data_IF_688888099360
#
_entry.id   IF_688888099360
#
_cell.length_a   1.000
_cell.length_b   1.000
_cell.length_c   1.000
_cell.angle_alpha   90.00
_cell.angle_beta   90.00
_cell.angle_gamma   90.00
#
_symmetry.space_group_name_H-M   'P 1'
#
loop_
_entity.id
_entity.type
_entity.pdbx_description
1 polymer ?
#
# COMPACT_ATOMS: atom_id res chain seq x y z
N UNK A 1 1.49 -9.22 -1.09
CA UNK A 1 1.19 -7.46 -0.57
C UNK A 1 -0.30 -6.83 -1.15
N UNK A 2 -0.72 -6.15 -0.91
CA UNK A 2 -1.90 -5.36 -0.91
C UNK A 2 -1.72 -4.89 -2.59
N UNK A 3 -2.57 -4.81 -3.57
CA UNK A 3 -2.90 -4.25 -4.75
C UNK A 3 -2.16 -2.55 -4.49
N UNK A 4 -1.70 -1.87 -5.56
CA UNK A 4 -1.55 -0.35 -5.49
C UNK A 4 -2.75 0.13 -5.57
N UNK A 5 -3.84 -0.30 -5.69
CA UNK A 5 -5.07 0.75 -5.73
C UNK A 5 -5.52 0.59 -4.14
N UNK A 6 -4.89 -0.66 -3.35
CA UNK A 6 -5.61 -0.78 -1.52
C UNK A 6 -4.48 0.64 -1.22
N UNK A 7 -3.44 0.42 -1.19
CA UNK A 7 -2.55 1.56 -0.95
C UNK A 7 -2.45 2.81 -0.98
N UNK A 8 -3.15 3.27 -2.47
CA UNK A 8 -3.33 4.53 -2.59
C UNK A 8 -4.66 4.79 -1.46
N UNK A 9 -5.78 3.80 -1.74
CA UNK A 9 -6.90 4.61 -0.91
C UNK A 9 -6.98 4.43 0.80
N UNK A 10 -5.98 3.83 1.24
CA UNK A 10 -4.81 3.41 2.35
C UNK A 10 -4.92 5.01 2.80
N UNK A 11 -3.54 5.12 1.61
CA UNK A 11 -3.00 6.49 2.07
C UNK A 11 -3.73 8.15 1.83
N UNK A 12 -5.10 7.93 1.13
CA UNK A 12 -5.81 8.95 0.37
C UNK A 12 -6.84 9.36 1.94
N UNK A 13 -6.90 8.26 2.16
CA UNK A 13 -7.92 7.82 3.68
C UNK A 13 -7.27 8.62 5.08
N UNK A 14 -6.09 7.87 5.06
CA UNK A 14 -5.06 9.11 5.90
C UNK A 14 -4.79 10.55 5.70
N UNK A 15 -4.43 10.67 4.51
CA UNK A 15 -4.48 12.08 4.36
C UNK A 15 -5.46 13.10 4.11
N UNK A 16 -6.85 12.57 4.08
CA UNK A 16 -8.07 13.17 4.41
C UNK A 16 -8.41 13.41 5.76
N UNK A 17 -7.88 11.95 6.56
CA UNK A 17 -7.76 12.05 8.21
C UNK A 17 -6.62 12.93 8.71
N UNK A 18 -5.73 13.37 8.60
CA UNK A 18 -4.90 14.49 8.48
C UNK A 18 -5.00 15.72 7.94
N UNK A 19 -5.75 16.28 7.35
CA UNK A 19 -6.82 17.46 6.44
C UNK A 19 -4.72 17.68 5.15
N UNK A 20 -4.19 16.65 5.18
CA UNK A 20 -3.07 17.21 4.29
C UNK A 20 -3.69 17.81 3.14
N UNK A 21 -2.70 19.42 2.52
CA UNK A 21 -3.87 20.12 1.82
C UNK A 21 -2.81 19.23 0.01
N UNK A 22 -1.59 18.96 0.11
CA UNK A 22 -0.77 18.70 -0.87
C UNK A 22 -0.39 17.07 -0.64
N UNK A 23 -1.32 16.51 -1.20
CA UNK A 23 -1.25 15.26 -0.69
C UNK A 23 -0.56 14.29 -1.96
N UNK A 24 0.17 15.09 -3.10
CA UNK A 24 0.85 14.57 -4.11
C UNK A 24 1.84 13.77 -3.60
N UNK A 25 2.82 14.11 -2.82
CA UNK A 25 3.88 13.70 -1.84
C UNK A 25 3.91 11.94 -1.41
N UNK A 26 2.52 12.62 -0.42
CA UNK A 26 1.93 11.57 0.15
C UNK A 26 1.27 9.93 -0.57
N UNK A 27 0.93 10.27 -1.56
CA UNK A 27 0.60 9.35 -2.57
C UNK A 27 1.36 8.38 -3.34
N UNK A 28 2.58 9.36 -3.75
CA UNK A 28 3.85 9.05 -4.46
C UNK A 28 4.04 8.14 -3.53
N UNK A 29 4.46 8.52 -2.43
CA UNK A 29 5.19 8.06 -1.15
C UNK A 29 4.22 6.49 -0.95
N UNK A 30 2.96 6.45 -1.07
CA UNK A 30 2.30 5.31 -0.48
C UNK A 30 2.22 4.00 -1.72
N UNK A 31 2.69 4.39 -2.83
CA UNK A 31 2.98 3.49 -4.14
C UNK A 31 4.85 3.58 -4.20
N UNK A 32 5.57 3.79 -3.77
CA UNK A 32 6.90 4.22 -4.23
C UNK A 32 7.71 2.66 -3.55
N UNK A 33 7.55 1.78 -3.05
CA UNK A 33 8.18 0.49 -2.08
C UNK A 33 8.01 -0.47 -3.48
N UNK A 34 6.48 -0.23 -4.03
CA UNK A 34 6.38 -1.23 -5.29
C UNK A 34 7.20 -1.11 -6.35
N UNK A 35 7.86 0.16 -6.89
CA UNK A 35 7.77 0.76 -8.15
C UNK A 35 9.95 0.16 -8.37
N UNK A 36 10.20 -0.60 -7.42
CA UNK A 36 11.60 -1.10 -8.07
C UNK A 36 11.67 -3.20 -7.57
N UNK A 37 12.13 -3.80 -8.28
CA UNK A 37 12.12 -5.19 -8.92
C UNK A 37 12.26 -6.15 -7.46
N UNK A 38 13.41 -4.87 -6.41
CA UNK A 38 13.67 -5.88 -5.12
C UNK A 38 13.30 -5.30 -4.17
N UNK A 39 12.36 -6.62 -3.80
CA UNK A 39 10.88 -6.76 -3.01
C UNK A 39 11.17 -6.41 -1.28
N UNK A 40 12.32 -7.19 -1.40
CA UNK A 40 13.14 -7.34 0.08
C UNK A 40 13.40 -6.14 1.08
N UNK A 41 14.41 -5.37 0.42
CA UNK A 41 14.70 -3.66 0.50
C UNK A 41 13.87 -2.86 0.83
N UNK A 42 12.87 -2.76 -0.43
CA UNK A 42 11.98 -1.85 -0.28
C UNK A 42 10.56 -1.59 0.51
N UNK A 43 10.09 -2.99 0.87
CA UNK A 43 9.34 -3.63 1.55
C UNK A 43 9.94 -3.63 3.38
N UNK A 44 11.00 -3.04 3.46
CA UNK A 44 11.94 -3.49 4.68
C UNK A 44 11.49 -4.80 5.02
N UNK A 45 11.75 -5.99 5.11
CA UNK A 45 11.53 -7.56 4.85
C UNK A 45 12.36 -7.70 5.85
N UNK A 46 11.67 -8.17 7.38
CA UNK A 46 12.99 -8.78 8.22
C UNK A 46 11.92 -9.78 8.79
N UNK A 47 13.10 -11.10 9.30
CA UNK A 47 12.97 -12.70 9.90
C UNK A 47 12.58 -13.36 8.34
N UNK A 48 12.36 -14.68 9.13
CA UNK A 48 12.05 -15.89 8.22
C UNK A 48 10.51 -16.51 7.97
N UNK A 49 10.77 -17.12 6.67
CA UNK A 49 8.68 -17.66 6.95
C UNK A 49 8.68 -18.76 7.51
N UNK A 50 10.06 -19.64 7.35
CA UNK A 50 10.00 -21.19 8.07
C UNK A 50 9.41 -20.87 9.30
N UNK A 51 9.89 -20.30 9.98
CA UNK A 51 9.81 -19.96 11.65
C UNK A 51 8.73 -18.88 11.98
N UNK A 52 7.89 -18.14 11.06
CA UNK A 52 7.15 -17.52 11.02
C UNK A 52 7.23 -16.28 11.92
N UNK A 53 8.30 -15.88 11.63
CA UNK A 53 8.84 -14.58 12.14
C UNK A 53 8.87 -13.14 11.08
N UNK A 54 8.85 -13.61 9.71
CA UNK A 54 8.44 -12.73 8.89
C UNK A 54 8.00 -11.62 9.09
N UNK A 55 7.94 -10.29 8.73
CA UNK A 55 7.52 -9.17 9.33
C UNK A 55 7.82 -7.89 8.42
N UNK A 56 7.33 -6.66 8.41
CA UNK A 56 7.89 -5.77 7.76
C UNK A 56 8.37 -4.81 8.79
N UNK A 57 9.31 -4.65 8.50
CA UNK A 57 9.76 -3.80 9.62
C UNK A 57 9.93 -1.88 9.06
N UNK A 58 8.54 -1.56 9.36
CA UNK A 58 7.79 0.02 9.19
C UNK A 58 8.79 0.51 10.21
N UNK A 59 8.77 0.37 11.26
CA UNK A 59 9.69 0.52 12.28
C UNK A 59 11.62 1.32 12.08
N UNK A 60 12.29 0.41 11.37
CA UNK A 60 13.35 0.45 10.96
C UNK A 60 13.25 2.01 10.02
N UNK A 61 12.38 1.44 9.35
CA UNK A 61 12.12 2.45 8.18
C UNK A 61 12.14 3.92 8.48
N UNK A 62 11.50 4.13 9.51
CA UNK A 62 11.16 5.34 10.17
C UNK A 62 12.33 5.75 11.06
N UNK A 63 13.13 4.84 11.46
CA UNK A 63 13.69 5.07 12.37
C UNK A 63 15.35 5.43 11.31
N UNK A 64 15.21 4.95 10.13
CA UNK A 64 16.28 5.00 9.03
C UNK A 64 16.29 6.75 8.97
N UNK A 65 14.62 7.02 8.44
CA UNK A 65 14.65 8.19 8.00
C UNK A 65 14.03 9.56 9.29
N UNK A 66 14.77 8.95 10.44
CA UNK A 66 14.12 9.93 11.48
C UNK A 66 14.37 11.29 10.81
N UNK A 67 15.23 11.78 10.12
CA UNK A 67 15.59 13.33 9.79
C UNK A 67 14.64 13.68 8.83
N UNK A 68 14.15 12.64 8.26
CA UNK A 68 12.77 13.36 7.54
C UNK A 68 11.45 13.01 7.95
N UNK A 69 11.02 12.52 9.32
CA UNK A 69 10.08 12.11 9.57
C UNK A 69 9.02 13.29 9.58
N UNK A 70 8.83 14.43 9.44
CA UNK A 70 8.08 15.03 8.57
C UNK A 70 7.37 15.27 6.84
N UNK A 71 8.38 14.60 6.53
CA UNK A 71 8.24 14.98 4.80
C UNK A 71 6.91 13.50 4.79
N UNK A 72 6.24 14.31 3.52
CA UNK A 72 5.08 13.54 3.33
C UNK A 72 5.42 12.42 2.35
N UNK A 73 6.17 12.41 1.46
CA UNK A 73 7.00 10.78 0.67
C UNK A 73 7.08 10.12 1.32
N UNK A 74 7.78 10.35 2.59
CA UNK A 74 8.38 9.20 3.50
C UNK A 74 7.35 8.99 4.55
N UNK A 75 6.85 9.20 5.07
CA UNK A 75 5.28 9.40 5.32
C UNK A 75 4.27 8.49 4.29
N UNK A 76 4.15 8.40 3.37
CA UNK A 76 3.42 7.84 2.58
C UNK A 76 3.39 6.41 2.75
N UNK A 77 5.58 6.44 2.16
CA UNK A 77 5.99 5.55 2.33
C UNK A 77 6.10 4.38 3.24
N UNK A 78 6.23 5.07 4.48
CA UNK A 78 5.98 4.43 6.03
C UNK A 78 4.43 3.72 6.32
N UNK A 79 3.06 4.62 5.58
CA UNK A 79 1.68 3.84 5.65
C UNK A 79 1.55 2.51 4.88
N UNK A 80 2.61 2.53 3.99
CA UNK A 80 2.28 1.20 2.86
C UNK A 80 3.20 0.25 3.50
N UNK A 81 3.99 0.86 4.13
CA UNK A 81 4.63 -0.70 5.45
C UNK A 81 4.08 -1.19 6.54
N UNK A 82 3.25 -0.31 7.14
CA UNK A 82 2.37 -0.66 7.95
C UNK A 82 1.34 -1.55 7.12
N UNK A 83 0.76 -0.92 6.30
CA UNK A 83 -0.46 -2.14 5.18
C UNK A 83 0.54 -2.99 4.82
N UNK A 84 1.07 -3.04 4.52
CA UNK A 84 2.27 -4.69 4.30
C UNK A 84 2.18 -5.19 5.10
N UNK A 85 2.82 -4.81 6.44
CA UNK A 85 2.81 -6.21 7.56
C UNK A 85 1.40 -6.47 8.17
N UNK A 86 0.28 -5.84 8.00
CA UNK A 86 -1.06 -6.28 8.27
C UNK A 86 -1.31 -7.12 7.47
N UNK A 87 -1.12 -6.89 5.97
CA UNK A 87 -1.31 -7.25 5.20
C UNK A 87 -0.47 -9.11 4.64
N UNK A 88 0.45 -8.83 5.81
CA UNK A 88 1.31 -10.25 5.41
C UNK A 88 1.58 -11.17 6.86
N UNK A 89 0.76 -10.82 7.89
CA UNK A 89 0.45 -10.93 9.21
C UNK A 89 -1.08 -11.73 9.38
N UNK A 90 -1.92 -10.98 8.68
CA UNK A 90 -3.80 -10.65 8.58
C UNK A 90 -3.87 -12.02 7.66
N UNK A 91 -3.39 -12.19 6.33
CA UNK A 91 -3.99 -12.66 5.26
C UNK A 91 -2.82 -14.17 5.03
N UNK A 92 -1.62 -13.03 4.53
CA UNK A 92 -0.56 -14.03 3.90
C UNK A 92 -0.02 -15.27 4.66
N UNK A 93 0.71 -15.07 5.80
CA UNK A 93 0.96 -16.11 7.14
C UNK A 93 -0.05 -17.06 7.46
N UNK A 94 -1.12 -16.65 7.90
CA UNK A 94 -1.80 -17.46 8.79
C UNK A 94 -2.74 -18.55 7.67
N UNK A 95 -2.82 -18.18 6.53
CA UNK A 95 -3.73 -19.18 5.91
C UNK A 95 -3.33 -19.16 4.12
N UNK A 96 -3.46 -17.86 3.97
CA UNK A 96 -3.19 -17.85 2.27
C UNK A 96 -2.33 -18.33 1.40
N UNK A 97 -0.56 -18.14 2.76
CA UNK A 97 0.38 -18.75 1.61
C UNK A 97 0.25 -20.52 1.45
N UNK A 98 -0.25 -21.32 2.72
CA UNK A 98 -0.53 -22.45 2.78
C UNK A 98 -1.68 -22.76 2.13
N UNK A 99 -2.49 -22.15 1.58
CA UNK A 99 -3.57 -22.17 0.38
C UNK A 99 -2.78 -22.33 -1.28
N UNK A 100 -2.09 -21.32 -1.18
CA UNK A 100 -1.50 -21.00 -2.63
C UNK A 100 -0.61 -22.11 -2.92
N UNK A 101 0.19 -22.79 -1.86
CA UNK A 101 1.09 -24.08 -2.00
C UNK A 101 0.46 -25.06 -2.22
N UNK A 102 -0.81 -25.16 -1.83
CA UNK A 102 -1.47 -26.50 -1.73
C UNK A 102 -2.02 -26.43 -3.10
N UNK A 103 -2.53 -25.41 -4.27
CA UNK A 103 -3.19 -25.12 -5.18
C UNK A 103 -2.29 -24.30 -6.36
N UNK A 104 -2.21 -24.58 -7.10
CA UNK A 104 -1.37 -23.62 -8.13
C UNK A 104 -2.56 -22.77 -8.95
N UNK A 105 -3.71 -23.23 -9.07
CA UNK A 105 -4.67 -22.96 -9.65
C UNK A 105 -5.62 -21.79 -8.83
N UNK A 106 -5.26 -21.49 -7.66
CA UNK A 106 -5.69 -20.38 -6.53
C UNK A 106 -4.74 -19.29 -6.67
N UNK A 107 -3.45 -19.20 -7.30
CA UNK A 107 -2.66 -17.94 -7.81
C UNK A 107 -3.06 -17.36 -8.66
N UNK A 108 -4.08 -17.58 -9.87
CA UNK A 108 -4.33 -17.10 -10.82
C UNK A 108 -5.96 -16.38 -10.40
N UNK A 109 -6.33 -16.93 -9.27
CA UNK A 109 -8.31 -16.63 -8.85
C UNK A 109 -7.78 -15.46 -7.89
N UNK A 110 -6.44 -15.28 -6.61
CA UNK A 110 -6.10 -14.33 -6.18
C UNK A 110 -5.77 -13.39 -7.03
N UNK A 111 -4.68 -13.37 -8.03
CA UNK A 111 -4.50 -12.02 -9.46
C UNK A 111 -6.00 -11.54 -9.70
N UNK A 112 -7.13 -12.60 -9.80
CA UNK A 112 -7.68 -12.08 -10.59
C UNK A 112 -8.95 -11.51 -10.11
N UNK A 113 -8.68 -11.72 -8.14
CA UNK A 113 -9.42 -10.90 -7.57
C UNK A 113 -8.87 -9.80 -7.23
N UNK A 114 -7.77 -9.43 -7.06
CA UNK A 114 -7.17 -7.57 -7.27
C UNK A 114 -7.97 -7.28 -8.56
N UNK A 115 -7.67 -7.54 -9.39
CA UNK A 115 -8.73 -6.89 -10.54
C UNK A 115 -9.82 -6.23 -10.09
N UNK A 116 -10.74 -7.19 -9.87
CA UNK A 116 -12.13 -7.00 -9.07
C UNK A 116 -11.92 -6.15 -8.40
N UNK A 117 -11.31 -6.24 -7.32
CA UNK A 117 -10.82 -5.42 -6.00
C UNK A 117 -10.64 -3.80 -6.50
N UNK A 118 -9.67 -4.03 -6.92
CA UNK A 118 -9.55 -2.43 -7.73
C UNK A 118 -10.52 -1.47 -8.16
N UNK A 119 -11.60 -1.80 -8.94
CA UNK A 119 -12.62 -1.52 -9.62
C UNK A 119 -13.77 -1.22 -8.25
N UNK A 120 -14.33 -2.06 -7.40
CA UNK A 120 -14.98 -2.18 -6.57
C UNK A 120 -14.55 -1.11 -5.11
N UNK A 121 -13.33 -1.36 -5.13
CA UNK A 121 -12.91 -0.34 -4.04
C UNK A 121 -12.58 1.35 -4.54
N UNK A 122 -12.44 1.24 -5.64
CA UNK A 122 -12.54 2.39 -6.32
C UNK A 122 -13.96 3.18 -6.05
N UNK A 123 -14.74 2.70 -7.05
CA UNK A 123 -16.43 3.02 -6.81
C UNK A 123 -16.36 3.09 -5.32
N UNK A 124 -16.56 1.84 -4.01
CA UNK A 124 -16.49 2.00 -2.68
C UNK A 124 -16.17 3.56 -2.02
N UNK A 125 -15.32 4.25 -2.44
CA UNK A 125 -14.31 5.37 -1.51
C UNK A 125 -14.41 6.17 -2.43
N UNK A 126 -14.95 6.10 -3.48
CA UNK A 126 -15.32 7.68 -4.42
C UNK A 126 -14.07 8.39 -4.69
N UNK A 127 -12.53 7.91 -5.12
CA UNK A 127 -11.48 8.36 -5.55
C UNK A 127 -10.82 8.41 -6.59
N UNK A 128 -11.27 7.33 -7.77
CA UNK A 128 -11.09 7.72 -8.66
C UNK A 128 -10.14 8.74 -9.70
N UNK A 129 -11.02 9.69 -9.45
CA UNK A 129 -10.89 11.16 -10.24
C UNK A 129 -9.70 11.70 -9.19
N UNK A 130 -10.21 11.90 -7.35
CA UNK A 130 -8.68 12.41 -7.18
C UNK A 130 -7.78 12.10 -7.42
N UNK A 131 -7.19 10.47 -7.22
CA UNK A 131 -6.40 9.87 -7.38
C UNK A 131 -5.36 9.94 -8.97
N UNK A 132 -6.13 10.03 -9.97
CA UNK A 132 -5.97 9.96 -11.44
C UNK A 132 -5.12 11.39 -11.42
N UNK A 133 -6.11 12.90 -10.80
CA UNK A 133 -5.20 14.05 -10.89
C UNK A 133 -4.16 14.16 -10.52
N UNK A 134 -4.09 13.80 -8.77
CA UNK A 134 -3.02 13.72 -8.08
C UNK A 134 -1.60 13.14 -8.78
N UNK A 135 -2.16 11.93 -8.94
CA UNK A 135 -0.70 11.07 -9.90
C UNK A 135 -0.45 11.64 -11.29
N UNK A 136 -1.02 12.01 -12.31
CA UNK A 136 -0.72 13.22 -13.20
C UNK A 136 0.82 13.99 -13.26
N UNK A 137 0.87 14.31 -12.18
CA UNK A 137 2.14 15.25 -11.93
C UNK A 137 3.14 14.54 -10.76
N UNK A 138 4.40 14.63 -11.23
CA UNK A 138 5.26 14.18 -10.11
C UNK A 138 6.13 15.12 -9.87
N UNK A 139 5.80 15.50 -8.81
CA UNK A 139 7.08 16.89 -8.47
C UNK A 139 8.32 16.09 -8.23
N UNK A 140 9.18 16.87 -7.66
CA UNK A 140 10.67 16.34 -7.02
C UNK A 140 10.65 15.80 -6.01
N UNK A 141 10.66 14.30 -5.99
CA UNK A 141 10.90 13.52 -4.76
C UNK A 141 12.01 12.85 -4.18
N UNK A 142 12.05 13.07 -3.08
CA UNK A 142 13.34 12.38 -2.32
C UNK A 142 14.11 11.44 -3.16
N UNK A 143 14.84 11.50 -2.85
CA UNK A 143 16.14 10.34 -3.15
C UNK A 143 16.28 9.07 -1.78
N UNK A 144 15.47 8.23 -1.53
CA UNK A 144 15.98 6.89 -0.72
C UNK A 144 16.92 6.32 -1.26
N UNK A 145 17.27 5.59 -0.33
CA UNK A 145 18.46 4.31 -0.78
C UNK A 145 17.43 3.05 -1.24
N UNK A 146 16.20 2.64 -1.12
CA UNK A 146 15.59 1.78 -1.66
C UNK A 146 14.71 1.59 -3.23
N UNK A 147 14.72 3.14 -3.32
CA UNK A 147 13.93 3.46 -4.41
C UNK A 147 13.84 4.93 -4.52
N UNK A 148 14.68 4.89 -6.42
CA UNK A 148 14.86 6.21 -7.02
C UNK A 148 13.42 7.08 -7.25
N UNK A 149 13.40 8.36 -7.20
CA UNK A 149 12.24 9.09 -7.89
C UNK A 149 12.12 8.46 -9.16
N UNK A 150 12.88 8.11 -10.12
CA UNK A 150 12.38 7.70 -11.31
C UNK A 150 12.50 6.51 -11.53
N UNK A 151 12.34 5.26 -10.31
CA UNK A 151 11.43 3.95 -10.74
C UNK A 151 10.36 4.60 -10.37
N UNK A 152 9.98 5.62 -9.85
CA UNK A 152 8.42 5.82 -9.49
C UNK A 152 7.86 6.92 -10.34
N UNK A 153 8.05 7.60 -10.69
CA UNK A 153 8.14 7.99 -12.42
C UNK A 153 7.61 6.91 -13.10
N UNK A 154 8.67 6.03 -13.59
CA UNK A 154 8.18 5.23 -14.56
C UNK A 154 7.08 4.24 -14.08
N UNK A 155 6.48 4.03 -12.93
CA UNK A 155 5.83 3.06 -12.11
C UNK A 155 4.31 3.97 -11.99
N UNK A 156 4.63 5.00 -12.13
CA UNK A 156 2.82 5.82 -12.39
C UNK A 156 2.27 5.21 -13.07
N UNK A 157 2.37 5.23 -14.71
CA UNK A 157 1.16 4.54 -15.43
C UNK A 157 0.77 3.29 -15.36
N UNK A 158 1.47 2.55 -14.49
CA UNK A 158 1.02 0.96 -14.45
C UNK A 158 0.18 0.92 -13.17
N UNK A 159 0.20 2.04 -12.37
CA UNK A 159 -0.72 2.80 -11.13
C UNK A 159 -2.25 3.53 -11.46
N UNK A 160 -1.85 3.89 -12.60
CA UNK A 160 -3.01 4.50 -13.72
C UNK A 160 -3.69 3.33 -14.66
N UNK A 161 -3.16 2.54 -15.00
CA UNK A 161 -3.75 1.86 -15.74
C UNK A 161 -4.41 0.49 -14.54
N UNK A 162 -3.78 0.24 -13.12
CA UNK A 162 -5.09 -0.61 -12.61
C UNK A 162 -6.21 0.16 -11.99
N UNK A 163 -6.47 1.53 -12.60
CA UNK A 163 -7.64 2.00 -12.39
C UNK A 163 -8.27 2.09 -13.75
N UNK A 164 -8.00 1.42 -14.55
CA UNK A 164 -9.00 1.15 -15.82
C UNK A 164 -9.34 -0.02 -15.89
N UNK A 165 -11.06 -0.11 -15.75
CA UNK A 165 -11.49 -0.99 -15.64
C UNK A 165 -12.63 -1.00 -16.39
N UNK A 166 -13.75 -2.16 -17.13
CA UNK A 166 -14.92 -2.27 -17.15
C UNK A 166 -15.93 -2.17 -16.33
N UNK A 167 -16.94 -1.50 -16.34
CA UNK A 167 -18.15 -1.29 -15.62
C UNK A 167 -18.62 -2.99 -15.02
N UNK A 168 -18.91 -4.05 -15.99
CA UNK A 168 -19.00 -5.53 -15.73
C UNK A 168 -18.44 -5.79 -14.64
N UNK A 169 -16.83 -5.49 -14.39
CA UNK A 169 -16.16 -6.14 -13.73
C UNK A 169 -16.82 -5.85 -12.04
N UNK A 170 -17.89 -5.21 -12.15
CA UNK A 170 -18.22 -4.15 -10.13
C UNK A 170 -19.36 -5.49 -10.33
N UNK A 171 -20.09 -6.21 -10.99
CA UNK A 171 -20.66 -7.50 -10.88
C UNK A 171 -19.91 -8.77 -10.61
N UNK A 172 -19.03 -9.14 -11.24
CA UNK A 172 -18.11 -10.08 -11.15
C UNK A 172 -17.91 -10.62 -9.59
N UNK A 173 -18.07 -11.79 -8.96
CA UNK A 173 -17.72 -12.39 -8.00
C UNK A 173 -16.23 -12.63 -7.50
N UNK A 174 -15.81 -12.30 -6.36
CA UNK A 174 -14.32 -12.97 -5.90
C UNK A 174 -14.51 -14.08 -5.26
N UNK A 175 -13.37 -14.73 -5.37
CA UNK A 175 -12.79 -16.41 -5.39
C UNK A 175 -12.35 -16.19 -4.20
N UNK A 176 -11.32 -15.87 -3.96
CA UNK A 176 -10.18 -15.95 -2.59
C UNK A 176 -10.72 -14.99 -1.71
N UNK A 177 -11.02 -14.19 -1.90
CA UNK A 177 -11.52 -12.92 -0.68
C UNK A 177 -13.05 -12.61 -0.71
N UNK A 178 -13.77 -12.07 0.61
CA UNK A 178 -14.88 -11.63 0.33
C UNK A 178 -14.57 -9.75 0.60
N UNK A 179 -15.46 -9.18 0.06
CA UNK A 179 -15.06 -7.42 -0.18
C UNK A 179 -14.96 -6.76 2.01
N UNK A 180 -16.31 -7.25 1.82
CA UNK A 180 -16.11 -6.66 3.54
C UNK A 180 -14.73 -6.78 4.64
N UNK A 181 -13.91 -8.56 4.03
CA UNK A 181 -12.87 -8.35 4.56
C UNK A 181 -11.52 -7.58 4.11
N UNK A 182 -11.64 -7.53 2.71
CA UNK A 182 -10.25 -6.37 2.14
C UNK A 182 -10.71 -5.18 2.52
N UNK A 183 -12.35 -4.10 2.75
CA UNK A 183 -12.69 -3.02 3.41
C UNK A 183 -11.88 -3.05 5.23
N UNK A 184 -12.38 -4.16 5.74
CA UNK A 184 -11.64 -4.23 7.12
C UNK A 184 -10.27 -4.19 7.07
N UNK A 185 -9.31 -5.27 6.28
CA UNK A 185 -8.23 -4.59 5.84
C UNK A 185 -7.51 -3.30 6.01
N UNK A 186 -8.40 -2.33 5.02
CA UNK A 186 -8.12 -1.26 4.41
C UNK A 186 -8.09 -0.11 6.04
N UNK A 187 -9.41 -0.65 6.45
CA UNK A 187 -9.98 0.60 7.64
C UNK A 187 -8.84 0.16 8.91
N UNK A 188 -8.62 -1.08 8.92
CA UNK A 188 -7.73 -1.58 10.62
C UNK A 188 -6.14 -1.00 9.65
N UNK A 189 -5.63 -0.83 8.61
CA UNK A 189 -4.30 -0.40 7.83
C UNK A 189 -4.65 1.61 8.16
N UNK A 190 -5.59 1.90 7.73
CA UNK A 190 -6.40 3.63 8.09
C UNK A 190 -5.74 3.89 9.69
N UNK A 191 -6.25 3.22 10.58
CA UNK A 191 -6.43 3.43 11.70
C UNK A 191 -5.14 3.26 12.53
N UNK A 192 -4.20 2.25 11.76
CA UNK A 192 -2.61 1.80 12.58
C UNK A 192 -1.99 2.54 12.13
N UNK A 193 -1.79 3.10 10.66
CA UNK A 193 -1.22 4.51 10.29
C UNK A 193 -1.66 5.66 11.03
N UNK A 194 -3.00 6.08 11.22
CA UNK A 194 -2.93 7.47 11.72
C UNK A 194 -1.93 7.20 13.35
N UNK A 195 -2.64 5.84 13.89
CA UNK A 195 -1.85 5.77 15.33
C UNK A 195 -0.13 5.94 15.37
N UNK A 196 0.09 5.33 14.11
CA UNK A 196 1.45 5.38 14.32
C UNK A 196 2.09 6.97 13.68
N UNK A 197 1.40 7.77 12.75
CA UNK A 197 1.81 8.86 13.09
C UNK A 197 1.68 9.67 13.69
N UNK A 198 0.79 9.47 14.90
CA UNK A 198 0.92 10.08 15.91
C UNK A 198 1.97 9.66 17.19
N UNK A 199 2.33 8.11 17.46
CA UNK A 199 3.68 8.00 17.69
C UNK A 199 4.86 8.92 17.46
N UNK A 200 4.84 8.67 15.81
CA UNK A 200 6.37 9.57 15.13
C UNK A 200 6.25 10.97 15.59
N UNK A 201 4.78 11.32 15.78
CA UNK A 201 5.09 12.92 15.99
C UNK A 201 5.73 13.12 17.63
N UNK A 202 5.31 12.58 18.32
CA UNK A 202 5.67 12.07 20.00
C UNK A 202 7.30 11.83 20.09
N UNK A 203 7.47 10.60 19.28
CA UNK A 203 9.06 10.71 19.19
C UNK A 203 10.08 11.24 19.15
N UNK A 204 9.79 12.24 17.88
CA UNK A 204 10.60 12.86 16.90
C UNK A 204 10.36 14.60 17.80
N UNK A 205 9.77 14.34 18.44
CA UNK A 205 9.30 15.77 18.53
C UNK A 205 8.87 16.94 17.86
N UNK A 206 7.60 16.53 16.99
CA UNK A 206 7.31 17.00 15.43
C UNK A 206 6.06 17.63 16.20
#
# INVERSE_FOLDING_TARGET
MGSRIMHLVIANRIADSLSIKDKIPFLLGSIAPDAVSSKDSSHFFAGEVQDFSRNVDYKGFIHKYSSQAEDLYVLGYFTHLIADDIWLKGFNLPWLKNRMDADAGLYKLYHNDFRILNGKLLEHYGYTDELRRSLNYTPTLPELDEVKSKDVEKFVPYVLGDMEYDNAILNENLNVFTFNQIVGYLETSVDMGLLNMRYVKIKYNL
#
